data_IF_017921583197
#
_entry.id   IF_017921583197
#
_cell.length_a   1.000
_cell.length_b   1.000
_cell.length_c   1.000
_cell.angle_alpha   90.00
_cell.angle_beta   90.00
_cell.angle_gamma   90.00
#
_symmetry.space_group_name_H-M   'P 1'
#
loop_
_entity.id
_entity.type
_entity.pdbx_description
1 polymer ?
#
# COMPACT_ATOMS: atom_id res chain seq x y z
N UNK A 1 15.26 -0.49 -7.40
CA UNK A 1 14.36 0.42 -7.19
C UNK A 1 13.21 -0.45 -6.71
N UNK A 2 12.21 -0.45 -8.21
CA UNK A 2 11.16 -0.93 -7.69
C UNK A 2 10.98 -2.10 -7.23
N UNK A 3 11.40 -3.30 -7.73
CA UNK A 3 11.40 -4.41 -6.95
C UNK A 3 11.66 -4.31 -5.18
N UNK A 4 12.48 -3.77 -5.01
CA UNK A 4 12.58 -3.54 -3.75
C UNK A 4 11.43 -2.46 -2.58
N UNK A 5 10.68 -2.10 -3.60
CA UNK A 5 9.68 -0.87 -2.88
C UNK A 5 8.58 -1.93 -3.37
N UNK A 6 8.21 -2.80 -3.46
CA UNK A 6 7.32 -4.14 -3.80
C UNK A 6 7.51 -4.58 -2.85
N UNK A 7 8.66 -5.56 -2.51
CA UNK A 7 9.29 -6.24 -1.88
C UNK A 7 8.68 -5.25 -0.09
N UNK A 8 9.06 -4.09 0.20
CA UNK A 8 8.95 -3.36 1.27
C UNK A 8 7.25 -3.84 1.45
N UNK A 9 6.42 -3.29 0.37
CA UNK A 9 5.34 -3.09 0.55
C UNK A 9 4.14 -4.55 0.51
N UNK A 10 4.47 -5.47 0.41
CA UNK A 10 4.47 -6.97 0.71
C UNK A 10 4.48 -7.45 1.96
N UNK A 11 5.78 -6.56 2.69
CA UNK A 11 5.76 -6.98 4.37
C UNK A 11 5.09 -5.63 4.69
N UNK A 12 4.17 -5.05 4.57
CA UNK A 12 3.43 -4.03 5.14
C UNK A 12 2.02 -4.18 5.09
N UNK A 13 1.58 -3.62 6.05
CA UNK A 13 0.01 -3.39 6.58
C UNK A 13 -0.62 -2.22 6.59
N UNK A 14 -1.87 -1.51 6.24
CA UNK A 14 -2.48 -0.70 6.23
C UNK A 14 -3.39 -1.21 7.65
N UNK A 15 -3.56 0.06 8.59
CA UNK A 15 -4.23 -0.41 9.94
C UNK A 15 -4.91 0.83 9.64
N UNK A 16 -6.74 0.88 9.70
CA UNK A 16 -7.80 1.83 10.40
C UNK A 16 -7.47 2.05 12.16
N UNK A 17 -7.35 3.04 12.58
CA UNK A 17 -6.76 3.27 13.94
C UNK A 17 -7.93 4.06 14.49
N UNK A 18 -8.08 4.18 15.99
CA UNK A 18 -8.84 5.04 16.66
C UNK A 18 -8.01 6.25 16.94
N UNK A 19 -9.28 7.31 16.81
CA UNK A 19 -8.29 9.10 17.48
C UNK A 19 -7.44 8.76 18.16
N UNK A 20 -8.13 8.48 19.00
CA UNK A 20 -7.14 8.81 20.29
C UNK A 20 -6.61 7.15 20.64
N UNK A 21 -4.93 7.10 20.72
CA UNK A 21 -3.89 6.01 20.76
C UNK A 21 -2.67 6.52 20.88
N UNK A 22 -2.03 5.74 21.69
CA UNK A 22 -0.84 6.27 21.81
C UNK A 22 0.01 5.21 21.09
N UNK A 23 1.25 6.14 19.83
CA UNK A 23 2.07 5.05 18.98
C UNK A 23 2.95 4.08 19.87
N UNK A 24 3.29 4.39 21.03
CA UNK A 24 4.26 3.62 21.80
C UNK A 24 3.19 1.85 22.08
N UNK A 25 2.04 2.27 22.71
CA UNK A 25 1.30 1.34 23.00
C UNK A 25 0.86 0.55 21.55
N UNK A 26 0.69 0.89 20.75
CA UNK A 26 0.00 0.67 19.00
C UNK A 26 1.63 -0.02 18.40
N UNK A 27 2.55 0.55 18.87
CA UNK A 27 4.17 -0.52 18.37
C UNK A 27 4.20 -1.70 19.24
N UNK A 28 3.85 -1.54 20.32
CA UNK A 28 4.19 -2.48 21.60
C UNK A 28 2.82 -3.79 20.90
N UNK A 29 1.96 -3.34 21.07
CA UNK A 29 0.84 -4.21 20.66
C UNK A 29 1.31 -5.04 19.15
N UNK A 30 1.98 -4.37 18.01
CA UNK A 30 2.06 -4.77 16.64
C UNK A 30 3.55 -5.80 16.65
N UNK A 31 4.04 -5.58 17.73
CA UNK A 31 5.90 -6.09 17.75
C UNK A 31 5.53 -7.66 18.29
N UNK A 32 4.55 -7.90 18.69
CA UNK A 32 4.29 -9.16 19.14
C UNK A 32 4.21 -10.29 17.91
N UNK A 33 3.43 -9.53 16.64
CA UNK A 33 3.88 -10.29 15.40
C UNK A 33 4.86 -10.49 14.81
N UNK A 34 5.64 -9.70 15.06
CA UNK A 34 7.34 -9.22 14.57
C UNK A 34 7.91 -8.45 14.61
N UNK A 35 9.45 -8.00 14.67
CA UNK A 35 9.63 -7.14 14.40
C UNK A 35 9.78 -5.88 13.28
N UNK A 36 9.63 -4.35 13.61
CA UNK A 36 8.48 -3.23 12.73
C UNK A 36 9.56 -2.96 12.30
N UNK A 37 9.90 -2.42 10.69
CA UNK A 37 11.35 -1.83 10.04
C UNK A 37 10.54 -0.43 9.98
N UNK A 38 9.71 0.24 9.91
CA UNK A 38 9.40 1.37 9.78
C UNK A 38 7.45 1.45 9.69
N UNK A 39 7.13 2.74 10.17
CA UNK A 39 5.93 3.20 10.50
C UNK A 39 5.51 4.73 10.41
N UNK A 40 4.45 4.88 10.21
CA UNK A 40 4.23 6.80 10.04
C UNK A 40 2.62 6.30 9.75
N UNK A 41 1.70 7.50 10.44
CA UNK A 41 0.18 7.73 10.05
C UNK A 41 -0.15 8.86 9.49
N UNK A 42 -1.55 8.66 8.83
CA UNK A 42 -1.64 9.76 7.84
C UNK A 42 -3.34 9.70 8.27
N UNK A 43 -3.65 11.31 7.90
CA UNK A 43 -5.11 11.26 8.31
C UNK A 43 -6.15 11.66 6.87
N UNK A 44 -6.82 10.72 6.72
CA UNK A 44 -7.97 10.88 5.75
C UNK A 44 -9.50 10.52 6.13
N UNK A 45 -10.29 9.94 6.25
CA UNK A 45 -12.04 9.70 6.24
C UNK A 45 -11.64 9.41 7.75
N UNK A 46 -10.61 8.91 8.48
CA UNK A 46 -9.91 8.77 10.30
C UNK A 46 -8.76 9.12 10.02
N UNK A 47 -7.80 8.26 11.08
CA UNK A 47 -6.68 7.99 10.97
C UNK A 47 -6.07 6.52 10.70
N UNK A 48 -4.73 6.66 10.44
CA UNK A 48 -4.37 5.65 9.90
C UNK A 48 -2.72 5.40 10.09
N UNK A 49 -2.44 3.99 10.24
CA UNK A 49 -1.31 3.62 10.34
C UNK A 49 -0.74 2.80 8.84
N UNK A 50 0.42 2.69 8.59
CA UNK A 50 1.13 2.18 7.03
C UNK A 50 2.47 1.39 8.26
N UNK A 51 2.56 0.29 8.58
CA UNK A 51 3.26 -0.79 9.44
C UNK A 51 4.15 -2.08 8.02
N UNK A 52 5.10 -0.92 8.33
CA UNK A 52 6.26 -2.29 7.50
C UNK A 52 6.81 -3.04 8.24
N UNK A 53 6.90 -4.58 8.35
CA UNK A 53 7.76 -5.58 9.28
C UNK A 53 8.50 -5.76 8.53
N UNK A 54 9.79 -6.24 9.46
CA UNK A 54 10.80 -6.66 8.76
C UNK A 54 10.74 -7.83 7.90
N UNK A 55 9.70 -8.77 8.47
CA UNK A 55 9.47 -10.16 8.22
C UNK A 55 7.68 -10.01 7.58
N UNK A 56 8.66 -10.79 6.13
CA UNK A 56 6.81 -11.37 5.64
C UNK A 56 6.07 -12.29 6.73
N UNK A 57 6.55 -12.96 7.30
CA UNK A 57 5.80 -14.14 8.03
C UNK A 57 4.86 -13.32 9.22
N UNK A 58 5.07 -12.04 9.91
CA UNK A 58 5.08 -11.04 10.54
C UNK A 58 3.16 -11.06 9.93
N UNK A 59 2.93 -10.73 8.47
CA UNK A 59 1.86 -10.63 8.25
C UNK A 59 0.51 -12.03 8.56
N UNK A 60 1.45 -13.08 8.16
CA UNK A 60 0.56 -14.24 8.89
C UNK A 60 0.20 -14.06 9.93
N UNK A 61 1.02 -14.10 11.41
CA UNK A 61 0.98 -14.24 12.41
C UNK A 61 -0.23 -13.16 12.56
N UNK A 62 -0.20 -12.11 12.91
CA UNK A 62 -1.25 -11.16 12.43
C UNK A 62 -2.32 -11.36 12.17
N UNK A 63 -2.90 -11.42 10.68
CA UNK A 63 -3.82 -12.27 10.36
C UNK A 63 -4.29 -13.22 11.27
N UNK A 64 -3.43 -14.55 11.38
CA UNK A 64 -3.99 -15.39 12.29
C UNK A 64 -4.77 -15.00 13.79
N UNK A 65 -4.10 -13.82 14.42
CA UNK A 65 -4.52 -13.26 15.49
C UNK A 65 -5.96 -12.63 15.27
N UNK A 66 -6.30 -11.97 13.98
CA UNK A 66 -7.19 -11.06 13.52
C UNK A 66 -8.74 -12.04 13.64
N UNK A 67 -9.83 -11.51 13.83
CA UNK A 67 -11.36 -11.59 13.63
C UNK A 67 -11.62 -11.51 12.52
N UNK A 68 -12.58 -12.01 12.55
CA UNK A 68 -13.71 -11.67 10.87
C UNK A 68 -14.83 -11.06 11.97
N UNK A 69 -15.26 -9.44 11.46
CA UNK A 69 -16.26 -8.79 12.17
C UNK A 69 -17.54 -9.44 12.13
N UNK A 70 -18.08 -9.76 13.07
CA UNK A 70 -19.00 -10.15 13.61
C UNK A 70 -20.23 -9.14 13.91
N UNK A 71 -21.33 -8.83 13.07
CA UNK A 71 -22.32 -7.83 13.02
C UNK A 71 -23.53 -8.83 12.96
N UNK A 72 -24.52 -8.69 13.94
CA UNK A 72 -25.87 -9.67 13.46
C UNK A 72 -26.26 -9.45 12.48
N UNK A 73 -26.49 -8.55 11.97
CA UNK A 73 -27.65 -8.01 10.75
C UNK A 73 -26.82 -7.89 9.10
N UNK A 74 -25.62 -8.03 9.22
CA UNK A 74 -24.71 -8.13 8.01
C UNK A 74 -23.67 -9.27 7.65
N UNK A 75 -23.65 -9.72 6.60
CA UNK A 75 -22.61 -11.05 6.14
C UNK A 75 -21.72 -10.63 5.65
N UNK A 76 -20.60 -10.45 6.35
CA UNK A 76 -18.91 -10.10 5.61
C UNK A 76 -18.69 -11.27 4.65
N UNK A 77 -17.92 -10.70 3.57
CA UNK A 77 -17.21 -11.24 2.54
C UNK A 77 -16.02 -11.35 3.54
N UNK A 78 -15.36 -12.88 3.43
CA UNK A 78 -14.57 -13.33 4.48
C UNK A 78 -13.03 -13.21 3.49
N UNK A 79 -13.15 -12.51 2.97
CA UNK A 79 -11.63 -11.72 2.31
C UNK A 79 -10.67 -11.62 3.34
N UNK A 80 -9.64 -12.27 3.52
CA UNK A 80 -8.37 -12.09 4.41
C UNK A 80 -7.49 -11.43 4.00
N UNK A 81 -7.39 -9.65 4.00
CA UNK A 81 -6.84 -8.69 3.56
C UNK A 81 -4.97 -8.39 4.31
N UNK A 82 -4.96 -7.25 4.06
CA UNK A 82 -3.45 -6.79 4.66
C UNK A 82 -4.22 -5.36 5.48
N UNK A 83 -5.61 -4.65 5.08
CA UNK A 83 -6.32 -4.32 5.58
C UNK A 83 -7.07 -4.26 6.91
N UNK A 84 -6.38 -3.63 8.20
CA UNK A 84 -6.85 -4.21 9.54
C UNK A 84 -7.60 -2.83 9.70
N UNK A 85 -9.19 -3.39 11.15
CA UNK A 85 -9.27 -1.94 11.71
C UNK A 85 -8.99 -2.77 13.22
N UNK A 86 -7.97 -1.36 13.56
CA UNK A 86 -8.04 -1.70 15.25
C UNK A 86 -8.92 -1.18 16.36
N UNK A 87 -9.56 -2.14 17.11
CA UNK A 87 -10.49 -1.36 18.15
C UNK A 87 -9.68 -0.64 19.37
N UNK A 88 -9.89 0.08 20.43
CA UNK A 88 -9.59 -0.03 21.96
C UNK A 88 -10.87 -1.08 22.98
N UNK A 89 -10.42 -1.87 23.08
CA UNK A 89 -11.24 -2.94 24.34
C UNK A 89 -11.62 -1.53 25.15
N UNK A 90 -11.34 -0.49 25.56
CA UNK A 90 -11.15 0.17 26.63
C UNK A 90 -11.05 1.99 26.27
N UNK A 91 -11.95 2.24 26.85
CA UNK A 91 -11.76 3.48 26.35
C UNK A 91 -10.41 4.28 27.12
N UNK A 92 -9.62 5.05 26.91
CA UNK A 92 -8.29 5.49 27.52
C UNK A 92 -8.23 6.94 27.00
N UNK A 93 -8.11 7.79 28.69
CA UNK A 93 -8.24 9.19 29.08
C UNK A 93 -7.15 10.04 28.44
N UNK A 94 -6.69 9.36 27.93
CA UNK A 94 -4.83 9.67 27.24
C UNK A 94 -5.12 10.39 26.13
N UNK A 95 -4.27 11.88 25.93
CA UNK A 95 -4.67 12.50 24.65
C UNK A 95 -3.34 12.83 24.22
N UNK A 96 -2.86 11.43 23.47
CA UNK A 96 -1.58 11.64 22.52
C UNK A 96 -2.25 12.24 21.30
N UNK A 97 -1.74 13.25 20.94
CA UNK A 97 -1.82 13.49 19.72
C UNK A 97 -0.32 13.15 18.79
N UNK A 98 -0.73 11.91 17.84
CA UNK A 98 0.36 11.88 16.74
C UNK A 98 0.55 12.03 15.96
N UNK A 99 1.87 12.46 15.33
CA UNK A 99 2.31 13.30 14.23
C UNK A 99 1.96 12.27 12.45
N UNK A 100 0.74 13.00 12.54
CA UNK A 100 0.68 12.32 10.95
C UNK A 100 1.27 13.38 10.00
N UNK A 101 2.07 12.25 8.96
CA UNK A 101 2.16 12.59 7.70
C UNK A 101 1.41 13.27 6.41
N UNK A 102 1.76 14.55 5.84
CA UNK A 102 0.98 14.60 5.02
C UNK A 102 0.81 14.31 3.89
N UNK A 103 -0.66 13.97 3.35
CA UNK A 103 -0.48 12.86 1.77
C UNK A 103 -0.98 13.74 1.12
N UNK A 104 -1.72 15.20 1.14
CA UNK A 104 -1.54 15.98 0.11
C UNK A 104 -0.60 17.35 0.58
N UNK A 105 -0.87 18.60 -1.10
CA UNK A 105 0.17 18.98 -0.59
C UNK A 105 -0.60 20.36 0.07
N UNK A 106 0.08 21.26 0.13
CA UNK A 106 -0.78 22.55 1.34
C UNK A 106 -1.37 23.18 0.39
N UNK A 107 -2.51 23.82 0.83
CA UNK A 107 -3.01 24.84 0.04
C UNK A 107 -2.07 25.79 -0.49
N UNK A 108 -2.93 25.94 -2.15
CA UNK A 108 -2.62 27.23 -2.90
C UNK A 108 -1.83 29.03 -2.11
N UNK A 109 -3.10 29.44 -1.03
CA UNK A 109 -2.72 30.19 -0.22
C UNK A 109 -1.42 30.32 0.50
N UNK A 110 -1.22 29.16 1.24
CA UNK A 110 0.13 28.59 2.52
C UNK A 110 1.36 28.71 1.76
N UNK A 111 1.04 27.98 0.10
CA UNK A 111 2.27 27.94 -0.76
C UNK A 111 2.90 29.30 -1.19
N UNK A 112 1.58 30.40 -1.55
CA UNK A 112 2.01 31.52 -2.20
C UNK A 112 2.86 32.19 -0.86
N UNK A 113 2.07 32.26 0.14
CA UNK A 113 2.75 33.00 1.36
C UNK A 113 4.23 32.30 1.98
N UNK A 114 4.52 31.45 1.75
CA UNK A 114 5.78 30.72 1.83
C UNK A 114 6.64 31.45 0.80
N UNK A 115 6.58 31.03 -0.32
CA UNK A 115 7.37 31.81 -1.72
C UNK A 115 7.73 33.48 -1.44
N UNK A 116 7.03 34.23 -0.94
CA UNK A 116 6.98 35.28 -0.47
C UNK A 116 8.33 35.68 0.28
N UNK A 117 8.70 34.81 1.16
CA UNK A 117 9.35 34.82 2.49
C UNK A 117 10.95 34.41 1.69
N UNK A 118 10.45 33.66 0.48
CA UNK A 118 12.17 33.16 0.32
C UNK A 118 13.24 34.49 -0.43
N UNK A 119 14.73 34.16 -0.53
CA UNK A 119 16.03 34.71 -1.11
C UNK A 119 15.95 35.46 -1.98
N UNK A 120 15.46 34.24 -3.14
CA UNK A 120 15.81 34.18 -4.45
C UNK A 120 14.94 33.34 -5.42
N UNK A 121 14.56 33.53 -6.53
CA UNK A 121 13.87 32.41 -7.82
C UNK A 121 14.26 31.46 -7.70
N UNK A 122 15.58 30.90 -7.31
CA UNK A 122 16.13 29.88 -7.14
C UNK A 122 15.19 28.99 -6.03
N UNK A 123 15.57 29.82 -4.56
CA UNK A 123 14.68 29.39 -3.55
C UNK A 123 13.69 29.13 -3.47
N UNK A 124 12.68 30.10 -4.37
CA UNK A 124 11.23 30.17 -4.77
C UNK A 124 11.16 28.52 -5.40
N UNK A 125 11.64 28.11 -6.40
CA UNK A 125 11.58 26.77 -6.84
C UNK A 125 11.85 25.88 -6.51
N UNK A 126 12.84 25.81 -5.65
CA UNK A 126 13.12 24.61 -4.45
C UNK A 126 12.30 23.99 -3.62
N UNK A 127 11.71 25.67 -3.21
CA UNK A 127 10.52 25.03 -2.26
C UNK A 127 9.19 24.49 -2.67
N UNK A 128 9.04 25.18 -3.89
CA UNK A 128 7.97 24.42 -5.04
C UNK A 128 7.96 23.32 -4.87
N UNK A 129 9.19 22.89 -5.52
CA UNK A 129 9.41 21.13 -5.48
C UNK A 129 9.20 20.62 -4.10
N UNK A 130 9.85 20.75 -2.83
CA UNK A 130 9.88 20.07 -1.94
C UNK A 130 8.49 20.32 -1.71
N UNK A 131 7.44 21.13 -1.33
CA UNK A 131 6.18 21.36 -1.24
C UNK A 131 5.05 20.18 -2.04
N UNK A 132 5.18 20.27 -2.88
CA UNK A 132 4.45 19.32 -3.62
C UNK A 132 5.39 17.83 -4.45
N UNK A 133 6.58 17.81 -4.08
CA UNK A 133 6.95 16.42 -4.80
C UNK A 133 6.58 15.16 -3.72
N UNK A 134 6.55 14.19 -4.40
CA UNK A 134 6.20 12.88 -3.78
C UNK A 134 6.87 12.74 -2.44
N UNK A 135 6.60 12.58 -1.08
CA UNK A 135 7.25 12.22 0.01
C UNK A 135 7.73 10.71 0.10
N UNK A 136 8.48 10.14 0.86
CA UNK A 136 8.82 8.41 1.17
C UNK A 136 7.40 8.25 1.28
N UNK A 137 7.08 8.46 2.57
CA UNK A 137 5.95 7.77 2.81
C UNK A 137 4.70 7.62 1.95
N UNK A 138 4.59 8.45 0.96
CA UNK A 138 3.16 8.97 0.18
C UNK A 138 3.94 7.74 -0.92
N UNK A 139 5.39 7.59 -1.34
CA UNK A 139 5.40 6.51 -2.18
C UNK A 139 4.98 5.51 -1.59
N UNK A 140 5.39 5.26 0.02
CA UNK A 140 5.23 3.89 0.47
C UNK A 140 3.79 3.22 -0.04
N UNK A 141 3.27 4.47 0.63
CA UNK A 141 1.88 4.23 0.32
C UNK A 141 0.97 3.92 -0.88
N UNK A 142 1.59 4.45 -1.88
CA UNK A 142 1.51 4.33 -3.47
C UNK A 142 2.00 2.68 -3.49
N UNK A 143 2.67 2.60 -3.32
CA UNK A 143 3.37 1.13 -3.54
C UNK A 143 2.12 0.15 -2.28
N UNK A 144 2.59 0.38 -1.27
CA UNK A 144 1.29 -0.42 -0.37
C UNK A 144 -0.25 -0.65 -1.06
N UNK A 145 -0.79 -0.01 -1.60
CA UNK A 145 -1.72 0.20 -2.39
C UNK A 145 -1.85 -0.71 -3.84
N UNK A 146 -0.72 -0.52 -4.55
CA UNK A 146 -0.64 -1.52 -5.39
C UNK A 146 -0.28 -3.76 -5.30
N UNK A 147 0.45 -2.98 -4.15
CA UNK A 147 0.15 -4.77 -3.52
C UNK A 147 -1.03 -4.81 -2.83
N UNK A 148 -2.20 -4.23 -2.29
CA UNK A 148 -3.01 -4.61 -2.02
C UNK A 148 -4.18 -4.96 -3.05
N UNK A 149 -3.78 -3.99 -4.29
CA UNK A 149 -4.94 -4.78 -5.17
C UNK A 149 -4.19 -5.90 -5.88
N UNK A 150 -2.59 -6.36 -6.05
CA UNK A 150 -2.24 -7.16 -5.92
C UNK A 150 -2.61 -8.77 -5.16
N UNK A 151 -3.06 -8.35 -3.81
CA UNK A 151 -3.65 -9.65 -3.18
C UNK A 151 -4.90 -9.85 -3.73
N UNK A 152 -5.66 -9.05 -4.21
CA UNK A 152 -6.85 -9.26 -4.86
C UNK A 152 -6.78 -9.68 -6.26
N UNK A 153 -6.19 -9.69 -6.85
CA UNK A 153 -6.33 -9.58 -8.25
C UNK A 153 -5.72 -11.48 -8.64
N UNK A 154 -4.46 -11.99 -7.23
CA UNK A 154 -3.76 -13.02 -7.09
C UNK A 154 -4.72 -14.03 -6.85
N UNK A 155 -5.83 -13.57 -6.25
CA UNK A 155 -7.07 -15.19 -5.87
C UNK A 155 -7.33 -15.28 -6.94
N UNK A 156 -7.15 -14.51 -8.70
CA UNK A 156 -8.03 -15.03 -9.76
C UNK A 156 -6.49 -15.45 -10.66
N UNK A 157 -5.55 -14.78 -10.56
CA UNK A 157 -4.59 -14.56 -11.41
C UNK A 157 -3.55 -14.85 -10.84
N UNK A 158 -2.55 -16.50 -9.87
CA UNK A 158 -1.66 -16.33 -9.13
C UNK A 158 -0.47 -15.91 -9.78
N UNK A 159 0.39 -15.31 -8.85
CA UNK A 159 1.40 -15.11 -9.55
C UNK A 159 1.70 -13.45 -10.49
N UNK A 160 0.62 -12.93 -10.10
CA UNK A 160 0.48 -11.37 -10.90
C UNK A 160 1.16 -10.34 -10.38
N UNK A 161 1.23 -9.66 -10.91
CA UNK A 161 2.04 -8.44 -10.34
C UNK A 161 1.52 -7.28 -10.72
N UNK A 162 1.26 -6.59 -9.84
CA UNK A 162 0.88 -4.89 -10.14
C UNK A 162 2.00 -3.79 -9.68
N UNK A 163 2.50 -2.86 -10.50
CA UNK A 163 3.16 -1.86 -10.81
C UNK A 163 3.02 -0.70 -10.85
N UNK A 164 3.35 0.11 -10.00
CA UNK A 164 2.73 1.68 -10.04
C UNK A 164 3.34 1.95 -11.36
N UNK A 165 3.18 2.92 -12.35
CA UNK A 165 4.14 3.61 -13.38
C UNK A 165 3.40 5.64 -13.10
N UNK A 166 4.19 5.70 -14.39
CA UNK A 166 3.68 7.46 -14.50
C UNK A 166 4.64 8.57 -13.75
N UNK A 167 3.81 9.36 -13.13
CA UNK A 167 3.90 10.26 -11.85
C UNK A 167 3.85 9.69 -10.92
N UNK A 168 3.91 8.63 -10.84
CA UNK A 168 3.84 8.02 -9.11
C UNK A 168 5.68 7.20 -8.96
N UNK A 169 6.66 7.29 -10.45
CA UNK A 169 7.84 6.67 -10.28
C UNK A 169 8.83 7.57 -11.43
N UNK A 170 8.24 8.27 -12.17
CA UNK A 170 9.30 9.30 -12.92
C UNK A 170 9.70 10.31 -12.39
N UNK A 171 9.35 10.77 -10.81
CA UNK A 171 9.97 12.13 -10.26
C UNK A 171 9.83 13.12 -10.36
N UNK A 172 8.16 13.29 -11.25
CA UNK A 172 7.62 14.48 -11.66
C UNK A 172 6.57 14.34 -10.99
N UNK A 173 6.01 13.55 -10.38
CA UNK A 173 4.78 13.04 -9.73
C UNK A 173 4.82 14.46 -8.38
N UNK A 174 3.51 14.96 -8.15
CA UNK A 174 3.08 15.44 -6.95
C UNK A 174 1.77 14.90 -5.91
N UNK A 175 1.86 15.70 -4.97
CA UNK A 175 1.18 14.89 -3.38
C UNK A 175 -0.44 14.89 -4.27
N UNK A 176 -1.39 14.06 -4.12
CA UNK A 176 -2.24 13.93 -4.64
C UNK A 176 -2.93 13.74 -6.23
N UNK A 177 -1.22 13.67 -7.05
CA UNK A 177 -2.06 13.00 -8.07
C UNK A 177 -2.11 11.59 -8.72
N UNK A 178 -2.94 11.16 -9.66
CA UNK A 178 -3.33 9.94 -9.10
C UNK A 178 -2.23 8.53 -9.11
N UNK A 179 -2.92 7.65 -9.16
CA UNK A 179 -1.90 6.47 -8.54
C UNK A 179 -2.30 5.53 -10.14
N UNK A 180 -1.01 5.47 -10.97
CA UNK A 180 -1.85 4.61 -12.84
C UNK A 180 -0.67 3.26 -11.95
N UNK A 181 -1.70 2.28 -12.13
CA UNK A 181 -1.17 0.78 -12.04
C UNK A 181 -1.24 0.24 -13.53
N UNK A 182 -0.54 -0.95 -13.51
CA UNK A 182 -0.02 -1.75 -14.33
C UNK A 182 -0.09 -3.23 -13.76
N UNK A 183 -1.06 -4.12 -14.46
CA UNK A 183 -1.19 -5.62 -13.94
C UNK A 183 -0.60 -6.39 -15.32
N UNK A 184 0.99 -6.96 -14.52
CA UNK A 184 1.43 -7.72 -15.44
C UNK A 184 1.29 -8.90 -14.97
N UNK A 185 0.53 -10.09 -16.50
CA UNK A 185 0.94 -11.70 -16.03
C UNK A 185 1.16 -12.41 -16.65
N UNK A 186 2.50 -11.59 -17.29
CA UNK A 186 3.69 -11.97 -18.04
C UNK A 186 4.87 -13.04 -16.97
N UNK A 187 4.92 -12.66 -15.94
CA UNK A 187 5.72 -13.52 -14.48
C UNK A 187 4.83 -14.85 -14.14
N UNK A 188 3.58 -14.71 -14.38
CA UNK A 188 2.54 -16.23 -14.03
C UNK A 188 3.07 -17.23 -14.86
N UNK A 189 3.50 -16.71 -16.09
CA UNK A 189 4.38 -17.61 -17.55
C UNK A 189 5.32 -18.54 -17.33
N UNK A 190 6.32 -17.41 -16.85
CA UNK A 190 7.73 -17.91 -16.60
C UNK A 190 8.29 -18.48 -15.81
N UNK A 191 7.04 -19.05 -14.84
CA UNK A 191 7.32 -20.20 -13.77
C UNK A 191 8.05 -21.34 -14.76
N UNK A 192 9.78 -21.69 -13.97
CA UNK A 192 10.56 -22.14 -14.47
C UNK A 192 9.77 -24.04 -14.90
N UNK A 193 9.07 -24.19 -16.17
CA UNK A 193 9.29 -25.60 -16.86
C UNK A 193 9.94 -26.37 -16.12
N UNK A 194 9.99 -27.33 -15.57
CA UNK A 194 10.80 -28.07 -15.24
C UNK A 194 11.03 -28.97 -16.24
N UNK A 195 12.18 -29.69 -16.99
CA UNK A 195 12.16 -30.37 -18.48
C UNK A 195 11.37 -31.44 -17.47
N UNK A 196 10.22 -31.93 -18.13
CA UNK A 196 9.09 -33.10 -17.79
C UNK A 196 9.86 -34.54 -18.43
N UNK A 197 10.28 -35.64 -18.54
CA UNK A 197 10.57 -36.37 -19.06
C UNK A 197 9.35 -37.09 -19.46
N UNK A 198 9.28 -37.15 -20.99
CA UNK A 198 8.39 -37.79 -21.74
C UNK A 198 7.84 -37.14 -23.21
N UNK A 199 6.79 -37.39 -24.15
CA UNK A 199 6.70 -37.02 -25.39
C UNK A 199 5.22 -36.03 -25.12
N UNK A 200 5.02 -36.02 -23.70
CA UNK A 200 3.77 -35.28 -23.09
C UNK A 200 3.89 -33.80 -22.93
N UNK A 201 2.93 -32.99 -23.73
CA UNK A 201 2.98 -31.72 -23.14
C UNK A 201 1.32 -31.42 -22.41
N UNK A 202 1.76 -30.64 -21.37
CA UNK A 202 0.22 -30.37 -20.25
C UNK A 202 0.31 -28.83 -20.06
N UNK A 203 -0.65 -28.27 -20.53
CA UNK A 203 -1.62 -27.04 -20.41
C UNK A 203 -2.78 -26.98 -19.87
N UNK A 204 -2.57 -25.57 -19.23
CA UNK A 204 -4.37 -25.18 -18.71
C UNK A 204 -5.19 -24.95 -19.56
N UNK A 205 -6.16 -25.95 -19.48
CA UNK A 205 -7.24 -25.91 -20.72
C UNK A 205 -8.47 -24.15 -20.52
N UNK A 206 -7.56 -22.72 -21.31
CA UNK A 206 -8.44 -21.86 -21.07
C UNK A 206 -8.54 -21.19 -22.18
N UNK A 207 -10.27 -20.51 -21.84
CA UNK A 207 -10.83 -20.06 -23.59
C UNK A 207 -9.23 -18.46 -23.87
N UNK A 208 -9.69 -19.41 -25.27
CA UNK A 208 -8.79 -18.24 -26.43
C UNK A 208 -9.78 -17.14 -26.95
N UNK A 209 -8.77 -16.17 -26.81
CA UNK A 209 -9.64 -14.60 -27.53
C UNK A 209 -8.99 -14.31 -28.82
N UNK A 210 -9.69 -13.61 -29.93
CA UNK A 210 -9.16 -13.28 -30.98
C UNK A 210 -7.99 -12.37 -30.67
N UNK A 211 -7.58 -11.69 -29.62
CA UNK A 211 -6.57 -10.46 -29.49
C UNK A 211 -6.47 -9.90 -28.04
N UNK A 212 -5.05 -10.02 -27.56
CA UNK A 212 -4.96 -9.23 -26.21
C UNK A 212 -5.87 -8.20 -25.80
N UNK A 213 -6.01 -7.40 -26.91
CA UNK A 213 -6.98 -6.56 -26.40
C UNK A 213 -8.42 -7.03 -26.02
N UNK A 214 -9.33 -7.50 -26.45
CA UNK A 214 -9.97 -8.57 -26.09
C UNK A 214 -9.77 -9.21 -24.92
N UNK A 215 -9.10 -10.42 -24.34
CA UNK A 215 -8.30 -10.69 -23.33
C UNK A 215 -7.93 -9.61 -22.05
N UNK A 216 -7.57 -8.80 -22.14
CA UNK A 216 -7.97 -7.66 -21.47
C UNK A 216 -8.92 -7.06 -20.60
N UNK A 217 -9.98 -6.62 -21.79
CA UNK A 217 -11.31 -6.34 -21.48
C UNK A 217 -11.78 -7.20 -20.86
N UNK A 218 -11.77 -8.53 -20.72
CA UNK A 218 -12.66 -9.53 -19.56
C UNK A 218 -11.64 -10.16 -18.28
N UNK A 219 -10.60 -9.66 -18.25
CA UNK A 219 -9.61 -9.55 -16.89
C UNK A 219 -10.56 -8.57 -16.31
#
# INVERSE_FOLDING_TARGET
>A
MQNERREQAQRTVLIHCPEKISENKFLKYLSQFGPINNHFFYESLGLYAVVEFCQKESIGSLQNGTHTPRTAMEAAIPFRSRFFNLKLKNPTSERSRIRSSNQLPRSNKQLFELLCYTESIDDQLNTLLKEFQLTEENTKLRYLTCSLIEDIAAAYFPDCIIRPFGSSVNTFGKLGCDLDMFLDLDETRNLGAHKTSGNFLMEFQVKTVPSERIATQKI
#
